data_IF_175804990810
#
_entry.id   IF_175804990810
#
_cell.length_a   1.000
_cell.length_b   1.000
_cell.length_c   1.000
_cell.angle_alpha   90.00
_cell.angle_beta   90.00
_cell.angle_gamma   90.00
#
_symmetry.space_group_name_H-M   'P 1'
#
loop_
_entity.id
_entity.type
_entity.pdbx_description
1 polymer ?
#
# COMPACT_ATOMS: atom_id res chain seq x y z
N UNK A 1 2.23 -9.16 -8.49
CA UNK A 1 1.31 -9.37 -7.46
C UNK A 1 2.20 -8.44 -6.25
N UNK A 2 1.31 -7.41 -5.37
CA UNK A 2 2.23 -6.41 -4.70
C UNK A 2 2.78 -7.16 -3.69
N UNK A 3 3.88 -6.96 -2.83
CA UNK A 3 4.36 -7.65 -2.03
C UNK A 3 3.76 -7.13 -0.52
N UNK A 4 4.16 -7.55 0.57
CA UNK A 4 3.73 -6.67 1.77
C UNK A 4 4.94 -5.69 2.08
N UNK A 5 4.90 -4.71 2.51
CA UNK A 5 6.17 -3.67 2.99
C UNK A 5 6.32 -3.10 1.62
N UNK A 6 6.07 -3.43 0.38
CA UNK A 6 6.12 -2.32 -1.02
C UNK A 6 5.20 -1.38 -0.66
N UNK A 7 6.08 -0.37 -1.17
CA UNK A 7 5.14 0.98 -1.26
C UNK A 7 4.85 1.59 -2.43
N UNK A 8 4.03 2.50 -2.86
CA UNK A 8 3.40 2.87 -3.91
C UNK A 8 2.96 4.32 -3.60
N UNK A 9 3.58 5.05 -4.92
CA UNK A 9 2.89 6.47 -4.55
C UNK A 9 1.68 6.77 -5.92
N UNK A 10 0.75 7.19 -5.32
CA UNK A 10 -0.29 7.78 -6.28
C UNK A 10 -0.97 8.75 -6.05
N UNK A 11 -1.52 9.91 -6.86
CA UNK A 11 -1.85 11.38 -6.56
C UNK A 11 -1.92 12.02 -5.33
N UNK A 12 -0.52 12.01 -5.13
CA UNK A 12 0.11 12.90 -3.33
C UNK A 12 -0.65 12.15 -2.35
N UNK A 13 -0.56 10.58 -2.39
CA UNK A 13 -0.67 9.29 -1.89
C UNK A 13 0.35 8.58 -1.49
N UNK A 14 0.69 8.23 -0.17
CA UNK A 14 1.76 6.88 -0.13
C UNK A 14 1.40 5.69 0.32
N UNK A 15 1.27 4.72 -0.18
CA UNK A 15 0.32 3.67 0.52
C UNK A 15 1.63 2.66 0.40
N UNK A 16 1.23 2.28 1.43
CA UNK A 16 2.69 1.06 1.88
C UNK A 16 1.72 -0.45 2.19
N UNK A 17 1.76 -1.33 1.99
CA UNK A 17 0.84 -2.57 1.99
C UNK A 17 1.43 -3.03 3.60
N UNK A 18 0.64 -3.43 3.87
CA UNK A 18 0.49 -4.17 5.77
C UNK A 18 0.27 -5.16 5.97
N UNK A 19 -0.38 -5.98 4.94
CA UNK A 19 -0.88 -7.37 4.64
C UNK A 19 -1.65 -7.67 3.43
N UNK A 20 -1.88 -8.80 3.04
CA UNK A 20 -2.35 -9.71 1.53
C UNK A 20 -3.26 -10.81 2.33
N UNK A 21 -3.93 -11.17 1.41
CA UNK A 21 -5.00 -12.49 1.06
C UNK A 21 -4.75 -12.58 0.46
N UNK A 22 -4.48 -14.02 -0.39
CA UNK A 22 -4.06 -14.14 -1.76
C UNK A 22 -4.20 -12.75 -2.67
N UNK A 23 -5.07 -12.55 -3.99
CA UNK A 23 -4.36 -11.04 -4.59
C UNK A 23 -5.08 -10.40 -3.72
N UNK A 24 -5.48 -10.07 -3.02
CA UNK A 24 -6.38 -8.71 -2.16
C UNK A 24 -5.47 -8.65 -0.79
N UNK A 25 -5.10 -6.83 -1.36
CA UNK A 25 -4.47 -5.87 -0.25
C UNK A 25 -5.60 -6.21 1.39
N UNK A 26 -5.53 -6.73 2.35
CA UNK A 26 -6.53 -6.19 3.25
C UNK A 26 -6.10 -5.05 4.43
N UNK A 27 -5.21 -4.81 4.15
CA UNK A 27 -4.33 -3.88 5.29
C UNK A 27 -3.17 -3.07 4.31
N UNK A 28 -3.41 -1.83 4.19
CA UNK A 28 -2.14 -0.51 3.88
C UNK A 28 -2.18 0.63 5.00
N UNK A 29 -0.84 1.33 4.97
CA UNK A 29 -1.10 2.10 5.63
C UNK A 29 -0.79 3.55 4.75
N UNK A 30 -1.46 4.66 4.61
CA UNK A 30 -1.92 5.54 3.36
C UNK A 30 -1.30 6.86 3.84
N UNK A 31 -0.33 7.55 3.39
CA UNK A 31 0.28 8.90 3.71
C UNK A 31 -0.04 9.72 3.04
N UNK A 32 -0.45 11.21 3.38
CA UNK A 32 -0.62 12.30 2.35
C UNK A 32 0.82 12.55 2.26
N UNK A 33 1.28 13.31 0.88
CA UNK A 33 2.45 13.23 0.36
C UNK A 33 2.19 14.90 1.03
N UNK A 34 2.92 15.72 1.35
CA UNK A 34 3.57 17.06 2.17
C UNK A 34 3.59 18.00 0.23
#
# INVERSE_FOLDING_TARGET
MPEEEEQMEVEGLRIIIKKMKGPKIVLAKVLKLD
#
